data_IF_843191121709
#
_entry.id   IF_843191121709
#
_cell.length_a   1.000
_cell.length_b   1.000
_cell.length_c   1.000
_cell.angle_alpha   90.00
_cell.angle_beta   90.00
_cell.angle_gamma   90.00
#
_symmetry.space_group_name_H-M   'P 1'
#
loop_
_entity.id
_entity.type
_entity.pdbx_description
1 polymer ?
#
# COMPACT_ATOMS: atom_id res chain seq x y z
N UNK A 1 -41.46 24.61 -39.01
CA UNK A 1 -41.35 23.21 -38.57
C UNK A 1 -39.90 22.81 -38.29
N UNK A 2 -39.76 23.06 -36.51
CA UNK A 2 -38.92 22.61 -35.93
C UNK A 2 -37.65 21.08 -36.46
N UNK A 3 -36.86 21.41 -36.53
CA UNK A 3 -36.09 20.43 -36.89
C UNK A 3 -35.61 19.99 -35.24
N UNK A 4 -36.06 18.95 -34.36
CA UNK A 4 -35.55 18.48 -33.60
C UNK A 4 -34.02 17.63 -33.95
N UNK A 5 -32.64 18.00 -33.73
CA UNK A 5 -31.70 18.05 -34.05
C UNK A 5 -31.66 16.73 -32.74
N UNK A 6 -31.61 15.06 -32.65
CA UNK A 6 -31.51 14.16 -31.86
C UNK A 6 -30.02 14.47 -31.68
N UNK A 7 -29.69 14.79 -30.62
CA UNK A 7 -28.35 14.65 -29.94
C UNK A 7 -28.01 13.72 -29.36
N UNK A 8 -27.40 12.43 -30.59
CA UNK A 8 -27.06 11.57 -29.84
C UNK A 8 -25.36 12.16 -28.60
N UNK A 9 -25.77 11.77 -27.77
CA UNK A 9 -25.09 11.82 -26.82
C UNK A 9 -24.54 10.59 -26.15
N UNK A 10 -23.39 10.08 -26.78
CA UNK A 10 -22.27 9.53 -26.82
C UNK A 10 -21.85 9.77 -25.54
N UNK A 11 -21.96 9.33 -24.32
CA UNK A 11 -21.28 9.54 -23.90
C UNK A 11 -19.46 9.06 -23.88
N UNK A 12 -19.03 10.14 -23.71
CA UNK A 12 -17.40 9.66 -24.02
C UNK A 12 -17.55 8.59 -23.39
N UNK A 13 -17.07 7.23 -22.81
CA UNK A 13 -16.67 6.52 -22.33
C UNK A 13 -15.37 6.40 -22.05
N UNK A 14 -14.78 6.66 -23.19
CA UNK A 14 -13.28 7.03 -23.48
C UNK A 14 -13.22 8.08 -22.53
N UNK A 15 -13.51 9.36 -22.22
CA UNK A 15 -13.42 10.64 -20.79
C UNK A 15 -13.52 9.79 -19.43
N UNK A 16 -14.66 8.92 -19.40
CA UNK A 16 -14.74 8.54 -18.17
C UNK A 16 -13.67 7.49 -17.73
N UNK A 17 -13.30 6.84 -18.79
CA UNK A 17 -12.24 5.64 -18.45
C UNK A 17 -10.66 6.48 -18.44
N UNK A 18 -10.28 7.39 -19.37
CA UNK A 18 -9.22 8.12 -18.87
C UNK A 18 -9.09 9.18 -17.67
N UNK A 19 -10.41 8.96 -17.39
CA UNK A 19 -10.31 10.31 -15.51
C UNK A 19 -10.23 9.24 -14.56
N UNK A 20 -11.13 8.09 -14.62
CA UNK A 20 -10.89 7.12 -13.65
C UNK A 20 -9.43 6.59 -14.00
N UNK A 21 -8.63 5.83 -14.78
CA UNK A 21 -7.03 5.56 -14.99
C UNK A 21 -6.74 6.61 -14.62
N UNK A 22 -6.40 7.72 -14.78
CA UNK A 22 -5.48 8.94 -13.92
C UNK A 22 -5.62 9.27 -12.69
N UNK A 23 -6.71 9.50 -12.14
CA UNK A 23 -7.37 9.49 -10.63
C UNK A 23 -6.39 7.91 -10.29
N UNK A 24 -6.76 7.00 -10.73
CA UNK A 24 -6.58 5.47 -9.99
C UNK A 24 -4.93 5.65 -9.90
N UNK A 25 -4.47 5.90 -10.99
CA UNK A 25 -2.85 6.18 -11.25
C UNK A 25 -2.22 7.37 -10.37
N UNK A 26 -3.01 7.80 -10.01
CA UNK A 26 -2.53 9.41 -8.25
C UNK A 26 -2.37 8.10 -7.48
N UNK A 27 -3.85 7.65 -7.51
CA UNK A 27 -3.91 6.99 -5.60
C UNK A 27 -2.28 5.76 -5.36
N UNK A 28 -2.40 5.35 -6.27
CA UNK A 28 -1.56 4.60 -6.38
C UNK A 28 -0.26 5.03 -5.83
N UNK A 29 0.34 5.89 -6.11
CA UNK A 29 1.66 7.03 -6.54
C UNK A 29 1.49 8.05 -5.45
N UNK A 30 -0.27 8.67 -4.77
CA UNK A 30 -0.29 9.27 -3.61
C UNK A 30 0.64 8.56 -2.29
N UNK A 31 -0.18 7.27 -2.41
CA UNK A 31 -0.61 6.38 -1.00
C UNK A 31 0.98 6.04 -0.87
N UNK A 32 1.61 5.17 -1.84
CA UNK A 32 2.77 4.93 -1.60
C UNK A 32 3.85 5.78 -1.11
N UNK A 33 3.44 7.23 -1.54
CA UNK A 33 4.65 8.28 -1.10
C UNK A 33 4.33 8.38 0.58
N UNK A 34 3.01 8.71 0.17
CA UNK A 34 2.81 9.31 1.65
C UNK A 34 3.53 7.63 3.17
N UNK A 35 2.92 6.94 2.54
CA UNK A 35 2.90 5.33 3.36
C UNK A 35 4.76 5.13 3.31
N UNK A 36 5.13 5.77 2.14
CA UNK A 36 6.46 5.57 2.12
C UNK A 36 7.71 6.30 3.16
N UNK A 37 7.33 7.83 2.86
CA UNK A 37 7.71 8.57 4.16
C UNK A 37 7.05 8.15 5.40
N UNK A 38 5.95 7.66 5.50
CA UNK A 38 6.05 7.51 7.41
C UNK A 38 6.34 6.39 8.00
N UNK A 39 6.49 5.09 6.91
CA UNK A 39 7.63 4.23 7.11
C UNK A 39 9.12 4.21 7.46
N UNK A 40 9.63 4.86 6.78
CA UNK A 40 11.08 5.58 6.99
C UNK A 40 10.99 6.47 8.16
N UNK A 41 10.10 7.22 8.20
CA UNK A 41 9.95 8.01 9.23
C UNK A 41 9.76 8.01 10.99
N UNK A 42 8.70 6.86 10.81
CA UNK A 42 8.72 5.24 12.04
C UNK A 42 10.18 4.81 12.30
N UNK A 43 10.60 3.94 11.18
CA UNK A 43 12.06 3.56 11.19
C UNK A 43 12.88 4.01 11.99
N UNK A 44 13.29 5.38 11.41
CA UNK A 44 14.21 6.44 11.79
C UNK A 44 13.65 6.75 13.39
N UNK A 45 12.84 7.26 13.56
CA UNK A 45 12.42 7.46 14.56
C UNK A 45 12.28 6.56 15.90
N UNK A 46 11.97 5.39 15.47
CA UNK A 46 12.47 4.30 16.36
C UNK A 46 13.52 3.61 16.96
N UNK A 47 14.94 4.21 15.59
CA UNK A 47 16.33 3.40 16.31
C UNK A 47 17.06 3.91 17.72
N UNK A 48 16.73 5.32 18.00
CA UNK A 48 17.41 5.84 19.44
C UNK A 48 16.30 4.58 20.41
N UNK A 49 15.48 4.52 20.20
CA UNK A 49 14.42 3.33 21.14
C UNK A 49 14.14 1.69 21.07
N UNK A 50 15.18 1.33 20.55
CA UNK A 50 15.48 0.29 19.86
C UNK A 50 15.35 -1.02 21.34
N UNK A 51 14.05 -1.77 21.39
CA UNK A 51 14.52 -2.94 22.82
C UNK A 51 13.54 -1.58 23.84
N UNK A 52 13.09 -0.45 23.90
CA UNK A 52 12.49 0.59 24.55
C UNK A 52 10.70 0.56 24.37
N UNK A 53 9.97 0.66 24.89
CA UNK A 53 8.81 1.41 24.57
C UNK A 53 8.36 2.38 24.01
N UNK A 54 8.80 2.55 22.76
CA UNK A 54 8.21 4.21 21.99
C UNK A 54 6.42 3.92 21.65
N UNK A 55 5.93 5.33 22.17
CA UNK A 55 4.60 5.13 22.36
C UNK A 55 3.81 3.50 22.62
N UNK A 56 3.64 3.40 21.90
CA UNK A 56 2.82 2.01 21.89
C UNK A 56 3.63 0.64 21.29
N UNK A 57 4.19 0.65 21.00
CA UNK A 57 5.17 0.27 20.33
C UNK A 57 6.89 -0.15 20.99
N UNK A 58 7.28 -1.60 20.57
CA UNK A 58 8.26 -2.10 21.48
C UNK A 58 9.10 -2.61 20.04
N UNK A 59 9.46 -1.59 19.42
CA UNK A 59 10.21 -1.75 17.87
C UNK A 59 11.81 -2.38 18.77
N UNK A 60 11.77 -3.77 17.56
CA UNK A 60 13.58 -3.90 17.53
C UNK A 60 14.00 -3.53 16.11
N UNK A 61 15.58 -3.26 16.92
CA UNK A 61 16.47 -2.89 15.54
C UNK A 61 16.08 -3.55 13.91
N UNK A 62 15.59 -5.14 14.08
CA UNK A 62 15.42 -5.46 13.00
C UNK A 62 13.55 -4.73 12.31
N UNK A 63 12.83 -5.01 13.17
CA UNK A 63 11.43 -4.15 12.44
C UNK A 63 11.79 -2.87 12.00
N UNK A 64 12.80 -1.64 12.86
CA UNK A 64 12.57 -0.55 12.40
C UNK A 64 13.76 -0.71 11.10
N UNK A 65 14.54 -1.74 10.84
CA UNK A 65 15.16 -1.40 9.77
C UNK A 65 14.01 -2.18 8.67
N UNK A 66 13.09 -3.04 8.69
CA UNK A 66 11.91 -3.34 8.31
C UNK A 66 11.10 -2.17 7.74
N UNK A 67 10.61 -1.74 8.39
CA UNK A 67 10.38 -0.46 8.22
C UNK A 67 11.19 0.75 7.43
N UNK A 68 12.58 1.26 7.57
CA UNK A 68 13.38 1.47 6.65
C UNK A 68 13.38 1.27 5.13
N UNK A 69 13.21 0.22 5.25
CA UNK A 69 13.55 -0.40 4.01
C UNK A 69 12.17 -0.75 3.07
N UNK A 70 11.06 -1.33 3.40
CA UNK A 70 9.79 -1.02 2.91
C UNK A 70 9.53 0.23 1.92
N UNK A 71 9.42 1.50 3.48
CA UNK A 71 9.24 3.06 2.95
C UNK A 71 10.12 3.43 1.61
N UNK A 72 11.60 2.88 2.05
CA UNK A 72 12.62 2.98 1.06
C UNK A 72 12.00 2.15 -0.76
N UNK A 73 11.81 1.09 -0.34
CA UNK A 73 10.85 0.63 -1.54
C UNK A 73 9.87 0.94 -2.42
N UNK A 74 9.00 1.41 -1.38
CA UNK A 74 7.84 2.30 -1.76
C UNK A 74 8.21 4.00 -2.33
N UNK A 75 9.10 4.49 -1.99
CA UNK A 75 9.44 5.45 -2.36
C UNK A 75 9.83 5.69 -3.97
N UNK A 76 10.74 4.61 -3.47
CA UNK A 76 11.79 4.19 -5.34
C UNK A 76 10.86 3.65 -6.33
N UNK A 77 9.49 3.07 -5.68
CA UNK A 77 8.66 3.22 -6.73
C UNK A 77 7.98 4.13 -7.54
N UNK A 78 7.36 4.97 -6.55
CA UNK A 78 7.38 6.55 -7.17
C UNK A 78 8.58 7.68 -7.61
N UNK A 79 9.77 7.23 -7.18
CA UNK A 79 10.62 8.45 -7.72
C UNK A 79 11.06 7.97 -9.41
N UNK A 80 11.62 6.40 -9.12
CA UNK A 80 12.25 6.39 -10.39
C UNK A 80 10.87 4.67 -11.59
N UNK A 81 9.44 4.86 -11.34
CA UNK A 81 9.05 4.29 -12.03
C UNK A 81 7.29 4.95 -11.90
N UNK A 82 6.56 4.02 -12.69
CA UNK A 82 5.25 5.08 -12.50
C UNK A 82 4.37 4.02 -11.80
N UNK A 83 3.21 4.36 -11.98
CA UNK A 83 2.38 3.89 -11.11
C UNK A 83 2.02 2.31 -11.05
N UNK A 84 2.17 1.94 -12.16
CA UNK A 84 2.50 0.49 -11.99
C UNK A 84 3.14 -0.42 -11.11
N UNK A 85 4.24 0.49 -11.17
CA UNK A 85 5.39 -0.01 -9.49
C UNK A 85 4.92 0.54 -8.67
N UNK A 86 4.07 1.78 -7.95
CA UNK A 86 3.63 1.70 -6.93
C UNK A 86 2.39 0.90 -6.65
N UNK A 87 1.50 0.60 -7.75
CA UNK A 87 0.98 -0.39 -7.34
C UNK A 87 1.20 -1.69 -7.17
N UNK A 88 2.41 -2.52 -7.66
CA UNK A 88 2.54 -3.72 -7.43
C UNK A 88 3.58 -3.72 -5.82
N UNK A 89 4.21 -2.42 -5.59
CA UNK A 89 4.65 -2.06 -4.23
C UNK A 89 3.83 -2.03 -3.30
N UNK A 90 2.57 -1.87 -3.44
CA UNK A 90 1.40 -1.89 -2.35
C UNK A 90 0.77 -3.39 -2.45
N UNK A 91 0.74 -4.06 -3.44
CA UNK A 91 0.81 -5.15 -4.17
C UNK A 91 1.35 -6.29 -3.01
N UNK A 92 2.87 -5.70 -2.78
CA UNK A 92 3.93 -6.83 -2.22
C UNK A 92 4.11 -6.51 -0.87
N UNK A 93 4.10 -5.41 -0.16
CA UNK A 93 4.39 -4.52 1.09
C UNK A 93 3.25 -5.01 2.04
N UNK A 94 1.43 -4.55 1.15
CA UNK A 94 0.31 -5.12 2.03
C UNK A 94 0.44 -6.45 2.11
N UNK A 95 0.61 -7.34 1.55
CA UNK A 95 0.51 -8.86 2.16
C UNK A 95 1.71 -9.18 2.74
N UNK A 96 2.52 -8.44 2.61
CA UNK A 96 4.06 -8.94 3.54
C UNK A 96 3.51 -8.72 5.24
N UNK A 97 2.76 -7.37 5.20
CA UNK A 97 2.32 -7.28 6.33
C UNK A 97 1.70 -7.23 7.10
N UNK A 98 -0.11 -8.26 6.38
CA UNK A 98 -0.95 -9.04 7.03
C UNK A 98 -0.18 -10.60 7.62
N UNK A 99 1.20 -10.95 6.66
CA UNK A 99 1.58 -12.25 7.20
C UNK A 99 2.50 -11.83 8.45
N UNK A 100 2.85 -10.77 8.35
CA UNK A 100 3.85 -10.66 9.76
C UNK A 100 2.56 -10.50 10.80
N UNK A 101 1.86 -9.87 10.68
CA UNK A 101 0.50 -9.95 11.92
C UNK A 101 -0.32 -11.16 12.04
N UNK A 102 -0.14 -12.03 10.93
CA UNK A 102 -0.78 -12.99 10.87
C UNK A 102 0.27 -14.24 11.89
N UNK A 103 1.07 -13.83 11.55
CA UNK A 103 2.60 -14.70 12.67
C UNK A 103 2.37 -14.47 14.22
N UNK A 104 2.24 -13.26 14.06
CA UNK A 104 2.12 -12.64 15.49
C UNK A 104 0.57 -13.19 16.10
N UNK A 105 -0.34 -12.98 15.73
CA UNK A 105 -1.65 -13.68 16.13
C UNK A 105 -1.06 -15.20 16.43
N UNK A 106 -0.58 -15.98 15.84
CA UNK A 106 -0.29 -17.65 15.78
C UNK A 106 0.29 -17.78 17.34
N UNK A 107 0.64 -17.50 17.89
CA UNK A 107 2.04 -17.79 18.65
C UNK A 107 2.96 -18.62 18.31
N UNK A 108 3.36 -19.00 17.15
CA UNK A 108 4.11 -19.50 16.37
C UNK A 108 5.56 -19.28 16.29
N UNK A 109 6.19 -20.37 17.17
CA UNK A 109 7.48 -20.60 17.07
C UNK A 109 8.17 -20.96 15.71
N UNK A 110 9.22 -20.55 15.93
CA UNK A 110 10.30 -19.71 16.48
C UNK A 110 9.85 -18.20 16.49
N UNK A 111 9.84 -18.00 17.92
CA UNK A 111 9.81 -16.16 18.08
C UNK A 111 10.96 -15.89 17.90
N UNK A 112 11.23 -15.43 16.70
CA UNK A 112 12.13 -14.82 16.50
C UNK A 112 12.18 -13.06 16.61
N UNK A 113 13.06 -12.11 16.74
CA UNK A 113 12.75 -11.04 17.37
C UNK A 113 12.13 -9.79 16.08
N UNK A 114 11.88 -10.01 15.08
CA UNK A 114 11.11 -10.19 13.70
C UNK A 114 9.18 -10.19 14.01
N UNK A 115 8.70 -11.18 15.04
CA UNK A 115 7.75 -11.83 15.30
C UNK A 115 7.23 -11.77 16.37
N UNK A 116 8.33 -11.01 17.45
CA UNK A 116 7.84 -11.50 18.92
C UNK A 116 6.94 -9.72 18.55
N UNK A 117 5.75 -9.95 18.52
CA UNK A 117 5.15 -8.64 18.40
C UNK A 117 3.85 -8.32 19.74
N UNK A 118 4.08 -7.36 20.25
CA UNK A 118 3.14 -6.82 20.92
C UNK A 118 1.34 -6.48 20.02
N UNK A 119 0.37 -7.11 21.33
CA UNK A 119 -0.83 -6.44 20.61
C UNK A 119 -1.02 -5.39 19.81
N UNK A 120 -0.09 -4.18 19.75
CA UNK A 120 -0.53 -2.94 19.54
C UNK A 120 -0.01 -2.65 17.80
N UNK A 121 1.12 -3.87 17.85
CA UNK A 121 1.94 -4.36 16.68
C UNK A 121 1.84 -5.39 15.73
N UNK A 122 0.78 -6.03 16.43
CA UNK A 122 -0.37 -6.74 15.15
C UNK A 122 -1.67 -6.03 15.14
N UNK A 123 -2.16 -5.65 15.48
CA UNK A 123 -3.14 -4.75 15.06
C UNK A 123 -2.59 -3.27 13.70
N UNK A 124 -1.39 -2.64 14.11
CA UNK A 124 -0.82 -1.74 13.21
C UNK A 124 -0.57 -2.53 12.37
N UNK A 125 0.10 -4.07 11.94
CA UNK A 125 0.33 -4.57 10.44
C UNK A 125 -0.76 -5.03 10.19
N UNK A 126 -2.19 -5.82 10.50
CA UNK A 126 -2.96 -6.04 10.14
C UNK A 126 -3.95 -4.62 9.69
N UNK A 127 -4.00 -4.00 10.07
CA UNK A 127 -4.87 -2.83 9.14
C UNK A 127 -4.00 -1.68 8.84
N UNK A 128 -2.42 -1.70 8.51
CA UNK A 128 -1.89 -1.56 7.49
C UNK A 128 -1.34 -2.20 6.43
N UNK A 129 -1.60 -3.02 6.69
CA UNK A 129 -1.44 -4.57 5.66
C UNK A 129 -2.69 -4.71 4.34
N UNK A 130 -3.89 -4.40 5.34
CA UNK A 130 -5.29 -4.55 4.59
C UNK A 130 -5.24 -3.03 4.17
N UNK A 131 -5.40 -2.18 4.10
CA UNK A 131 -4.93 -0.74 3.76
C UNK A 131 -4.63 -0.66 2.54
N UNK A 132 -3.16 -1.21 2.81
CA UNK A 132 -1.96 -1.19 1.08
C UNK A 132 -2.20 -2.24 0.39
N UNK A 133 -2.68 -3.39 0.72
CA UNK A 133 -3.41 -4.01 -0.06
C UNK A 133 -4.46 -4.04 -0.95
N UNK A 134 -5.65 -3.30 -0.10
CA UNK A 134 -6.62 -2.94 -0.55
C UNK A 134 -6.62 -1.88 -1.95
N UNK A 135 -5.67 -0.85 -1.68
CA UNK A 135 -4.86 0.36 -2.25
C UNK A 135 -4.43 -0.42 -3.66
N UNK A 136 -3.66 -1.64 -3.51
CA UNK A 136 -3.09 -2.05 -4.68
C UNK A 136 -4.20 -3.56 -5.49
N UNK A 137 -4.65 -3.94 -4.70
CA UNK A 137 -5.72 -4.88 -5.27
C UNK A 137 -6.90 -4.16 -5.98
N UNK A 138 -8.00 -3.31 -5.47
CA UNK A 138 -9.14 -3.10 -5.30
C UNK A 138 -9.58 -2.02 -6.28
N UNK A 139 -8.47 -2.46 -7.59
CA UNK A 139 -8.62 -1.86 -8.42
C UNK A 139 -8.45 -2.81 -10.12
N UNK A 140 -9.98 -3.26 -10.03
CA UNK A 140 -10.40 -4.29 -11.53
C UNK A 140 -9.37 -4.24 -12.59
N UNK A 141 -8.64 -5.27 -13.20
CA UNK A 141 -7.98 -5.41 -14.28
C UNK A 141 -9.36 -5.88 -15.45
N UNK A 142 -10.55 -5.56 -15.10
CA UNK A 142 -11.70 -5.88 -15.63
C UNK A 142 -11.49 -5.43 -17.49
N UNK A 143 -10.90 -3.91 -17.47
CA UNK A 143 -11.14 -3.21 -18.33
C UNK A 143 -10.34 -3.40 -19.26
N UNK A 144 -8.95 -4.17 -19.07
CA UNK A 144 -8.18 -4.82 -19.62
C UNK A 144 -8.34 -6.06 -20.04
N UNK A 145 -9.69 -6.82 -19.76
CA UNK A 145 -9.80 -8.17 -20.46
C UNK A 145 -10.61 -7.75 -21.88
N UNK A 146 -10.76 -7.06 -22.04
CA UNK A 146 -11.67 -6.28 -23.48
C UNK A 146 -10.05 -6.93 -24.55
N UNK A 147 -9.07 -6.66 -23.77
CA UNK A 147 -7.41 -6.24 -24.30
C UNK A 147 -6.57 -7.62 -24.84
N UNK A 148 -7.44 -8.55 -24.05
CA UNK A 148 -6.59 -9.95 -24.04
C UNK A 148 -7.79 -10.98 -24.84
N UNK A 149 -7.22 -11.29 -25.93
CA UNK A 149 -8.17 -12.38 -26.71
C UNK A 149 -8.53 -13.78 -26.30
#
# INVERSE_FOLDING_TARGET
MGTTVERHTHVHMEEGVHCFWTDHHKVNIEYAKYVGFALVALGVIGVPYAGDQFLFFVLTPLQNAGHIMSGMFLLATVLFFDSSYARLGNQIVGPLCIIIAAYGLSDMTPVTPLLNLSTAEILFYMFFGMATAYVGWATDLSHLKHWWP
#
